data_IF_145867373375
#
_entry.id   IF_145867373375
#
_cell.length_a   1.000
_cell.length_b   1.000
_cell.length_c   1.000
_cell.angle_alpha   90.00
_cell.angle_beta   90.00
_cell.angle_gamma   90.00
#
_symmetry.space_group_name_H-M   'P 1'
#
loop_
_entity.id
_entity.type
_entity.pdbx_description
1 polymer ?
#
# COMPACT_ATOMS: atom_id res chain seq x y z
N UNK A 1 31.23 7.22 13.94
CA UNK A 1 31.32 5.84 14.06
C UNK A 1 30.01 5.79 14.15
N UNK A 2 29.64 5.66 12.91
CA UNK A 2 27.90 5.19 12.31
C UNK A 2 27.57 3.98 11.97
N UNK A 3 27.57 3.27 12.57
CA UNK A 3 27.47 1.39 12.60
C UNK A 3 25.24 1.49 12.82
N UNK A 4 24.71 2.41 12.36
CA UNK A 4 23.24 2.47 12.82
C UNK A 4 22.79 1.89 11.03
N UNK A 5 23.45 1.59 10.14
CA UNK A 5 22.74 1.13 9.03
C UNK A 5 22.21 -0.28 8.70
N UNK A 6 22.46 -1.34 9.14
CA UNK A 6 22.67 -2.52 8.84
C UNK A 6 21.63 -3.11 9.89
N UNK A 7 20.17 -2.75 10.79
CA UNK A 7 19.74 -3.52 11.45
C UNK A 7 18.81 -2.99 11.71
N UNK A 8 18.24 -1.89 10.83
CA UNK A 8 17.19 -1.45 10.69
C UNK A 8 16.13 -2.12 9.38
N UNK A 9 16.89 -3.16 9.10
CA UNK A 9 16.58 -3.96 7.42
C UNK A 9 14.74 -4.68 7.41
N UNK A 10 13.80 -4.09 6.61
CA UNK A 10 12.63 -4.50 6.40
C UNK A 10 12.49 -5.93 6.30
N UNK A 11 11.83 -7.17 7.32
CA UNK A 11 11.48 -8.43 7.59
C UNK A 11 10.15 -8.13 7.21
N UNK A 12 9.50 -9.81 6.72
CA UNK A 12 8.59 -10.36 6.36
C UNK A 12 7.57 -9.80 7.00
N UNK A 13 6.91 -9.29 7.03
CA UNK A 13 5.16 -9.05 7.87
C UNK A 13 5.73 -7.62 8.25
N UNK A 14 6.76 -6.62 7.73
CA UNK A 14 6.91 -5.52 8.14
C UNK A 14 5.88 -4.04 7.22
N UNK A 15 5.13 -3.36 7.83
CA UNK A 15 4.71 -2.53 6.79
C UNK A 15 5.74 -1.65 5.93
N UNK A 16 5.47 -1.05 5.12
CA UNK A 16 7.03 -0.17 4.41
C UNK A 16 6.10 0.40 3.73
N UNK A 17 6.87 1.76 3.04
CA UNK A 17 6.37 2.63 2.03
C UNK A 17 7.41 2.76 1.17
N UNK A 18 7.50 2.58 0.18
CA UNK A 18 8.54 2.85 -1.22
C UNK A 18 9.10 4.36 -1.30
N UNK A 19 10.05 4.36 -1.61
CA UNK A 19 10.82 5.34 -1.38
C UNK A 19 12.21 5.40 -2.52
N UNK A 20 12.45 6.62 -2.65
CA UNK A 20 13.91 6.42 -4.03
C UNK A 20 13.63 6.08 -4.86
N UNK A 21 12.97 5.53 -5.86
CA UNK A 21 13.14 4.83 -6.82
C UNK A 21 12.94 6.45 -7.96
N UNK A 22 14.34 6.22 -8.69
CA UNK A 22 14.44 7.24 -10.03
C UNK A 22 13.97 6.53 -11.06
N UNK A 23 13.46 5.21 -11.66
CA UNK A 23 12.87 4.77 -12.96
C UNK A 23 11.67 5.45 -13.36
N UNK A 24 11.61 5.78 -14.38
CA UNK A 24 9.85 6.12 -14.98
C UNK A 24 8.72 5.34 -14.04
N UNK A 25 8.90 4.14 -14.06
CA UNK A 25 8.32 3.20 -13.59
C UNK A 25 7.67 3.31 -12.16
N UNK A 26 9.16 3.15 -11.57
CA UNK A 26 9.46 3.61 -9.83
C UNK A 26 9.01 4.62 -9.50
N UNK A 27 8.66 5.54 -10.02
CA UNK A 27 8.70 6.78 -9.79
C UNK A 27 7.25 6.55 -8.86
N UNK A 28 6.31 5.95 -10.33
CA UNK A 28 4.91 6.09 -9.67
C UNK A 28 4.53 5.39 -8.45
N UNK A 29 5.46 4.65 -8.13
CA UNK A 29 5.52 3.75 -6.91
C UNK A 29 6.07 4.37 -5.52
N UNK A 30 6.56 5.49 -5.59
CA UNK A 30 7.09 6.43 -4.53
C UNK A 30 5.54 6.70 -3.81
N UNK A 31 5.75 6.56 -2.37
CA UNK A 31 4.74 7.28 -1.63
C UNK A 31 3.49 5.82 -1.30
N UNK A 32 3.68 4.79 -2.03
CA UNK A 32 2.72 3.64 -1.66
C UNK A 32 3.51 3.23 -0.75
N UNK A 33 2.29 2.41 0.12
CA UNK A 33 2.24 1.65 1.43
C UNK A 33 2.40 0.19 1.08
N UNK A 34 2.81 -0.80 1.84
CA UNK A 34 2.24 -2.54 1.98
C UNK A 34 2.90 -2.88 2.48
N UNK A 35 2.87 -3.99 2.44
CA UNK A 35 3.48 -5.43 3.48
C UNK A 35 4.99 -5.84 2.74
N UNK A 36 6.06 -6.43 3.49
CA UNK A 36 6.62 -7.35 2.91
C UNK A 36 6.03 -8.92 3.15
N UNK A 37 6.16 -9.47 1.96
CA UNK A 37 5.77 -10.94 2.00
C UNK A 37 6.83 -11.75 2.78
N UNK A 38 7.67 -11.52 1.87
CA UNK A 38 8.83 -12.55 1.51
C UNK A 38 10.15 -12.55 1.30
N UNK A 39 11.56 -12.77 0.95
CA UNK A 39 12.43 -12.57 0.02
C UNK A 39 11.93 -12.83 -1.44
N UNK A 40 12.32 -11.98 -2.22
CA UNK A 40 11.99 -12.39 -3.70
C UNK A 40 13.45 -13.33 -4.12
N UNK A 41 13.16 -14.25 -5.30
CA UNK A 41 14.32 -14.83 -5.88
C UNK A 41 15.00 -14.20 -6.11
N UNK A 42 14.79 -12.90 -6.85
CA UNK A 42 16.26 -12.18 -7.17
C UNK A 42 17.16 -11.76 -6.02
N UNK A 43 18.16 -12.16 -5.43
CA UNK A 43 18.91 -12.08 -4.40
C UNK A 43 19.25 -10.30 -4.39
N UNK A 44 18.72 -10.23 -3.21
CA UNK A 44 18.77 -8.84 -1.89
C UNK A 44 17.86 -7.61 -2.32
N UNK A 45 16.50 -8.43 -2.40
CA UNK A 45 14.90 -8.20 -2.81
C UNK A 45 14.00 -8.76 -2.46
N UNK A 46 13.00 -7.56 -1.68
CA UNK A 46 11.57 -8.12 -1.51
C UNK A 46 10.54 -8.06 -1.79
N UNK A 47 9.34 -8.99 -1.77
CA UNK A 47 8.67 -9.08 -2.41
C UNK A 47 7.65 -8.07 -1.33
N UNK A 48 7.44 -7.43 -1.95
CA UNK A 48 6.14 -6.38 -1.09
C UNK A 48 4.63 -6.27 -1.88
N UNK A 49 3.94 -6.21 -1.25
CA UNK A 49 2.29 -6.50 -1.41
C UNK A 49 1.70 -4.77 -1.82
N UNK A 50 2.07 -4.09 -2.47
CA UNK A 50 1.34 -2.37 -2.65
C UNK A 50 -0.34 -2.33 -2.85
N UNK A 51 -0.79 -2.28 -1.53
CA UNK A 51 -2.29 -2.34 -2.07
C UNK A 51 -3.06 -3.95 -1.91
N UNK A 52 -3.73 -4.11 -2.47
CA UNK A 52 -4.87 -5.06 -2.38
C UNK A 52 -3.80 -6.46 -3.42
N UNK A 53 -4.07 -6.22 -4.79
CA UNK A 53 -3.49 -7.61 -5.50
C UNK A 53 -2.03 -7.30 -6.69
N UNK A 54 -1.23 -6.08 -5.88
CA UNK A 54 -0.21 -5.80 -6.44
C UNK A 54 0.77 -6.22 -5.81
N UNK A 55 1.83 -6.87 -6.31
CA UNK A 55 3.07 -7.38 -5.68
C UNK A 55 4.71 -7.23 -6.85
N UNK A 56 5.35 -6.50 -5.83
CA UNK A 56 6.59 -5.92 -6.54
C UNK A 56 7.60 -6.21 -5.69
N UNK A 57 9.09 -6.49 -6.53
CA UNK A 57 10.37 -6.49 -5.83
C UNK A 57 10.93 -5.75 -6.04
N UNK A 58 11.39 -5.25 -4.59
CA UNK A 58 12.06 -3.93 -4.26
C UNK A 58 13.04 -4.40 -3.71
N UNK A 59 14.23 -3.09 -3.62
CA UNK A 59 15.63 -3.49 -2.67
C UNK A 59 15.08 -3.05 -1.24
N UNK A 60 15.48 -3.75 -0.24
CA UNK A 60 15.44 -2.98 0.88
C UNK A 60 15.68 -0.94 0.99
N UNK A 61 16.82 -1.11 0.70
CA UNK A 61 17.28 0.57 0.66
C UNK A 61 16.04 1.33 0.09
N UNK A 62 14.86 0.93 -0.55
CA UNK A 62 13.86 1.36 -1.21
C UNK A 62 12.65 1.57 -0.75
N UNK A 63 12.78 1.23 0.63
CA UNK A 63 11.79 0.80 1.40
C UNK A 63 11.82 1.47 2.99
N UNK A 64 10.99 1.97 3.29
CA UNK A 64 10.85 3.04 4.42
C UNK A 64 10.00 1.64 5.76
N UNK A 65 10.16 1.34 6.80
CA UNK A 65 9.97 1.15 8.00
C UNK A 65 8.81 1.81 8.16
N UNK A 66 7.57 1.45 8.75
CA UNK A 66 6.27 1.87 9.13
C UNK A 66 6.18 1.53 10.54
N UNK A 67 5.99 2.47 11.53
CA UNK A 67 5.62 1.92 12.51
C UNK A 67 4.09 1.47 13.11
N UNK A 68 3.77 1.12 14.00
CA UNK A 68 2.38 0.64 14.13
C UNK A 68 1.06 1.51 13.84
N UNK A 69 1.05 2.47 14.63
CA UNK A 69 0.64 3.64 14.30
C UNK A 69 0.54 4.33 12.85
N UNK A 70 1.56 3.95 11.71
CA UNK A 70 0.96 4.38 10.41
C UNK A 70 0.50 3.04 9.81
N UNK A 71 0.29 2.44 10.20
CA UNK A 71 -0.22 0.71 9.49
C UNK A 71 -1.45 1.17 10.12
N UNK A 72 -2.18 1.30 11.35
CA UNK A 72 -3.23 1.73 11.52
C UNK A 72 -3.88 2.75 11.17
N UNK A 73 -3.10 3.78 10.99
CA UNK A 73 -3.63 5.09 9.78
C UNK A 73 -4.17 4.20 8.60
N UNK A 74 -3.01 3.53 7.57
CA UNK A 74 -3.08 3.04 6.34
C UNK A 74 -4.19 2.27 6.48
N UNK A 75 -4.50 1.02 7.13
CA UNK A 75 -5.54 0.67 7.55
C UNK A 75 -7.35 0.82 7.13
N UNK A 76 -7.06 2.23 8.37
CA UNK A 76 -8.19 2.99 8.57
C UNK A 76 -8.61 3.61 7.03
N UNK A 77 -7.80 4.55 6.47
CA UNK A 77 -8.02 4.88 5.18
C UNK A 77 -8.44 4.03 3.69
N UNK A 78 -7.66 2.92 3.86
CA UNK A 78 -8.03 1.76 3.21
C UNK A 78 -9.40 0.93 3.46
N UNK A 79 -9.66 0.91 4.61
CA UNK A 79 -11.34 0.96 5.22
C UNK A 79 -12.75 1.59 4.94
N UNK A 80 -12.19 3.24 5.03
CA UNK A 80 -13.29 4.37 4.69
C UNK A 80 -13.26 4.54 3.55
N UNK A 81 -12.22 4.00 2.70
CA UNK A 81 -12.20 4.19 0.56
C UNK A 81 -13.10 3.15 0.60
N UNK A 82 -13.23 1.86 1.47
CA UNK A 82 -14.19 0.92 0.65
C UNK A 82 -15.39 1.26 1.10
N UNK A 83 -15.92 1.48 2.26
CA UNK A 83 -17.30 2.00 2.88
C UNK A 83 -17.91 3.29 2.39
N UNK A 84 -16.88 4.14 1.80
CA UNK A 84 -17.27 5.12 1.28
C UNK A 84 -17.97 5.42 -0.18
N UNK A 85 -17.46 4.23 -1.23
CA UNK A 85 -17.35 3.88 -1.94
C UNK A 85 -18.74 3.17 -2.80
N UNK A 86 -18.75 1.82 -1.96
CA UNK A 86 -20.14 0.89 -2.11
C UNK A 86 -21.33 1.76 -1.51
N UNK A 87 -21.59 2.34 -0.44
CA UNK A 87 -22.40 2.90 0.23
C UNK A 87 -22.89 4.02 -0.75
N UNK A 88 -22.25 4.87 -0.89
CA UNK A 88 -22.02 6.32 -1.49
C UNK A 88 -23.31 5.52 -3.60
N UNK A 89 -22.52 4.54 -3.86
CA UNK A 89 -23.03 4.09 -4.98
C UNK A 89 -24.10 3.71 -5.26
N UNK A 90 -24.70 2.45 -3.91
CA UNK A 90 -25.55 2.26 -3.86
C UNK A 90 -26.93 2.95 -3.71
N UNK A 91 -26.44 3.87 -2.78
CA UNK A 91 -27.37 4.90 -2.64
C UNK A 91 -27.85 5.76 -3.64
N UNK A 92 -27.14 6.31 -4.53
CA UNK A 92 -27.07 6.57 -6.07
C UNK A 92 -27.74 5.91 -6.98
N UNK A 93 -27.58 4.72 -7.14
CA UNK A 93 -28.24 4.09 -7.67
C UNK A 93 -29.91 3.53 -7.63
N UNK A 94 -30.00 3.55 -5.99
CA UNK A 94 -31.59 3.55 -5.60
C UNK A 94 -32.20 5.17 -5.79
N UNK A 95 -31.44 6.17 -5.65
CA UNK A 95 -32.40 7.37 -6.01
C UNK A 95 -32.58 7.41 -7.08
N UNK A 96 -31.44 7.21 -8.38
CA UNK A 96 -32.23 6.80 -9.71
C UNK A 96 -33.47 5.90 -10.55
N UNK A 97 -32.80 4.82 -9.46
CA UNK A 97 -34.17 3.77 -9.40
C UNK A 97 -35.44 4.34 -9.31
N UNK A 98 -35.76 5.21 -7.87
CA UNK A 98 -36.73 5.64 -7.83
C UNK A 98 -37.33 6.56 -8.35
N UNK A 99 -36.78 7.83 -8.82
CA UNK A 99 -36.67 8.59 -10.08
C UNK A 99 -37.45 8.06 -11.20
N UNK A 100 -36.99 7.11 -11.88
CA UNK A 100 -37.15 6.48 -13.01
C UNK A 100 -38.45 6.13 -12.70
N UNK A 101 -38.81 5.18 -11.78
CA UNK A 101 -40.49 4.24 -11.57
C UNK A 101 -41.58 5.44 -11.21
N UNK A 102 -41.04 6.45 -10.96
CA UNK A 102 -41.78 7.67 -10.61
C UNK A 102 -42.36 9.12 -11.83
N UNK A 103 -41.45 8.44 -13.35
CA UNK A 103 -41.54 9.27 -14.45
C UNK A 103 -42.29 8.44 -15.53
#
# INVERSE_FOLDING_TARGET
ADAQGEEDAPRPDDFVEVHGLASERGQLLNGRRGAVLRPADAPGRLEVRLGPSEVTSLKPQNLRRLGESQRLQSLRAACLEQLEGEAVRVAVEHLQQEARDRA
#
